data_IF_266176597151
#
_entry.id   IF_266176597151
#
_cell.length_a   1.000
_cell.length_b   1.000
_cell.length_c   1.000
_cell.angle_alpha   90.00
_cell.angle_beta   90.00
_cell.angle_gamma   90.00
#
_symmetry.space_group_name_H-M   'P 1'
#
loop_
_entity.id
_entity.type
_entity.pdbx_description
1 polymer ?
#
# COMPACT_ATOMS: atom_id res chain seq x y z
N UNK A 1 1.75 -0.84 -8.15
CA UNK A 1 1.08 -1.96 -9.38
C UNK A 1 2.18 -2.35 -10.29
N UNK A 2 2.20 -3.61 -10.65
CA UNK A 2 2.58 -3.94 -11.25
C UNK A 2 3.18 -3.56 -12.73
N UNK A 3 2.28 -2.99 -12.96
CA UNK A 3 2.58 -2.33 -14.43
C UNK A 3 3.65 -1.24 -14.19
N UNK A 4 3.37 -0.35 -12.98
CA UNK A 4 4.11 0.91 -13.03
C UNK A 4 5.77 0.49 -12.88
N UNK A 5 6.02 -0.53 -12.16
CA UNK A 5 6.89 -1.20 -11.82
C UNK A 5 7.65 -1.21 -13.40
N UNK A 6 7.23 -2.22 -13.72
CA UNK A 6 7.53 -2.93 -15.05
C UNK A 6 7.84 -1.43 -16.11
N UNK A 7 7.11 -0.90 -16.05
CA UNK A 7 7.60 0.77 -16.61
C UNK A 7 8.58 1.00 -16.53
N UNK A 8 8.48 1.78 -15.58
CA UNK A 8 9.78 2.45 -14.69
C UNK A 8 11.21 1.21 -15.08
N UNK A 9 11.11 0.19 -14.71
CA UNK A 9 12.10 -0.86 -15.10
C UNK A 9 12.22 -1.30 -16.52
N UNK A 10 11.55 -0.60 -17.15
CA UNK A 10 11.55 -0.75 -18.93
C UNK A 10 12.75 0.36 -19.46
N UNK A 11 12.09 1.45 -18.80
CA UNK A 11 12.61 2.61 -18.97
C UNK A 11 13.78 2.98 -18.67
N UNK A 12 14.14 2.54 -17.17
CA UNK A 12 15.52 2.66 -16.98
C UNK A 12 16.16 1.55 -17.38
N UNK A 13 16.27 0.38 -17.90
CA UNK A 13 16.64 -0.69 -18.73
C UNK A 13 17.47 0.23 -20.28
N UNK A 14 16.62 1.26 -20.48
CA UNK A 14 17.00 2.07 -21.80
C UNK A 14 17.85 2.68 -21.84
N UNK A 15 18.05 3.55 -20.59
CA UNK A 15 19.55 4.21 -20.03
C UNK A 15 20.62 3.88 -20.79
N UNK A 16 21.39 4.65 -20.35
CA UNK A 16 22.84 4.31 -20.57
C UNK A 16 23.11 3.61 -19.12
N UNK A 17 24.07 2.84 -19.14
CA UNK A 17 24.58 2.11 -17.97
C UNK A 17 25.38 2.95 -17.00
N UNK A 18 24.63 3.25 -16.18
CA UNK A 18 25.36 4.03 -14.67
C UNK A 18 25.00 2.82 -13.51
N UNK A 19 26.27 3.12 -12.80
CA UNK A 19 26.30 2.02 -11.80
C UNK A 19 25.58 2.97 -10.06
N UNK A 20 24.16 2.94 -10.52
CA UNK A 20 23.86 3.61 -9.79
C UNK A 20 22.44 2.65 -8.67
N UNK A 21 21.86 2.62 -7.96
CA UNK A 21 20.58 2.26 -7.17
C UNK A 21 19.15 2.84 -7.89
N UNK A 22 18.36 2.39 -7.90
CA UNK A 22 17.29 2.75 -7.88
C UNK A 22 16.11 2.58 -7.23
N UNK A 23 15.59 3.04 -6.05
CA UNK A 23 14.27 2.60 -5.68
C UNK A 23 13.01 3.50 -6.31
N UNK A 24 12.28 2.71 -7.17
CA UNK A 24 11.10 2.31 -7.66
C UNK A 24 9.98 2.18 -6.55
N UNK A 25 9.77 3.11 -5.28
CA UNK A 25 8.81 2.94 -5.17
C UNK A 25 7.63 4.17 -4.86
N UNK A 26 6.45 4.10 -3.84
CA UNK A 26 5.38 5.07 -4.11
C UNK A 26 5.79 6.33 -3.43
N UNK A 27 5.43 7.51 -3.81
CA UNK A 27 5.76 8.84 -3.45
C UNK A 27 5.05 9.15 -2.10
N UNK A 28 4.23 8.62 -1.26
CA UNK A 28 3.49 8.64 -0.33
C UNK A 28 3.43 7.91 0.24
N UNK A 29 3.84 7.71 1.40
CA UNK A 29 3.58 6.81 2.94
C UNK A 29 1.67 6.64 2.82
N UNK A 30 1.23 5.26 2.77
CA UNK A 30 -0.24 4.95 3.49
C UNK A 30 0.34 4.77 4.98
N UNK A 31 -0.86 5.66 5.69
CA UNK A 31 -1.16 5.48 7.39
C UNK A 31 -1.72 4.46 7.46
N UNK A 32 -1.67 3.92 8.92
CA UNK A 32 -2.36 2.67 9.28
C UNK A 32 -4.11 3.17 9.15
N UNK A 33 -4.04 4.59 9.73
CA UNK A 33 -5.49 5.03 9.67
C UNK A 33 -6.22 5.14 8.28
N UNK A 34 -5.61 5.57 7.06
CA UNK A 34 -6.18 5.71 5.54
C UNK A 34 -6.78 3.79 5.27
N UNK A 35 -5.96 3.28 5.80
CA UNK A 35 -6.31 1.93 5.38
C UNK A 35 -7.84 1.20 6.65
N UNK A 36 -7.86 1.57 7.54
CA UNK A 36 -8.54 1.51 8.16
C UNK A 36 -10.11 2.38 7.46
N UNK A 37 -9.51 3.77 7.41
CA UNK A 37 -10.58 4.34 6.84
C UNK A 37 -11.45 4.13 5.15
N UNK A 38 -10.61 3.20 4.67
CA UNK A 38 -10.93 2.63 3.22
C UNK A 38 -11.29 1.23 3.24
N UNK A 39 -11.32 0.33 4.08
CA UNK A 39 -11.44 -0.90 4.54
C UNK A 39 -13.10 -0.15 5.11
N UNK A 40 -13.72 1.15 5.91
CA UNK A 40 -15.01 1.22 7.00
C UNK A 40 -15.33 1.50 5.50
N UNK A 41 -14.95 2.28 4.98
CA UNK A 41 -16.10 2.86 3.85
C UNK A 41 -16.12 1.97 2.29
N UNK A 42 -15.65 0.78 2.24
CA UNK A 42 -15.74 0.31 1.26
C UNK A 42 -16.51 -1.54 1.25
N UNK A 43 -16.63 -1.77 3.20
CA UNK A 43 -17.03 -3.02 3.78
C UNK A 43 -18.43 -1.83 4.26
N UNK A 44 -18.79 -0.64 4.73
CA UNK A 44 -19.68 -0.47 5.11
C UNK A 44 -19.45 -0.76 6.70
N UNK A 45 -18.70 -1.07 6.93
CA UNK A 45 -18.46 -1.66 8.48
C UNK A 45 -17.66 -0.28 9.42
N UNK A 46 -18.74 -0.58 10.63
CA UNK A 46 -18.33 0.35 11.68
C UNK A 46 -17.91 -0.67 13.12
N UNK A 47 -17.24 -0.03 13.71
CA UNK A 47 -16.55 -0.52 14.86
C UNK A 47 -15.03 -0.88 14.79
N UNK A 48 -14.67 -1.12 13.52
CA UNK A 48 -12.93 -1.57 13.27
C UNK A 48 -12.35 0.23 13.52
N UNK A 49 -11.58 -0.50 14.52
CA UNK A 49 -11.02 1.38 14.78
C UNK A 49 -9.13 0.72 14.75
N UNK A 50 -8.03 1.33 14.33
CA UNK A 50 -6.56 1.34 14.80
C UNK A 50 -6.47 1.90 15.90
N UNK A 51 -5.91 1.21 16.93
CA UNK A 51 -5.00 1.52 18.13
C UNK A 51 -3.56 1.13 18.12
N UNK A 52 -2.99 2.20 18.72
CA UNK A 52 -1.46 1.64 19.35
C UNK A 52 -1.02 1.10 19.87
N UNK A 53 -2.48 0.68 21.25
CA UNK A 53 -2.22 -0.41 22.54
C UNK A 53 -3.64 -0.36 22.87
N UNK A 54 -3.66 -2.14 22.86
CA UNK A 54 -5.02 -2.62 23.45
C UNK A 54 -4.87 -3.02 24.37
N UNK A 55 -5.41 -2.68 25.71
CA UNK A 55 -4.60 -2.73 26.84
C UNK A 55 -5.18 -4.42 27.53
N UNK A 56 -6.84 -4.39 26.94
CA UNK A 56 -7.59 -5.78 27.31
C UNK A 56 -7.96 -6.57 25.81
N UNK A 57 -7.64 -7.19 25.46
CA UNK A 57 -7.63 -7.24 23.71
C UNK A 57 -8.66 -9.04 23.95
N UNK A 58 -9.82 -8.31 23.24
CA UNK A 58 -10.36 -9.57 23.22
C UNK A 58 -10.08 -10.94 22.47
N UNK A 59 -10.64 -12.22 22.56
CA UNK A 59 -10.02 -13.35 21.67
C UNK A 59 -10.37 -12.57 20.15
N UNK A 60 -11.01 -12.33 19.55
CA UNK A 60 -10.99 -12.04 18.18
C UNK A 60 -9.51 -11.41 18.18
N UNK A 61 -9.59 -10.34 18.54
CA UNK A 61 -8.23 -9.02 18.52
C UNK A 61 -6.56 -10.06 18.78
N UNK A 62 -7.09 -10.83 19.56
CA UNK A 62 -5.94 -11.91 19.94
C UNK A 62 -5.58 -12.79 18.68
N UNK A 63 -6.70 -13.19 17.85
CA UNK A 63 -6.74 -13.82 16.71
C UNK A 63 -6.14 -13.11 15.28
N UNK A 64 -6.60 -11.68 15.31
CA UNK A 64 -6.10 -11.34 13.96
C UNK A 64 -4.71 -10.96 14.20
N UNK A 65 -4.16 -10.32 15.81
CA UNK A 65 -2.92 -9.74 16.42
C UNK A 65 -1.93 -10.72 15.29
N UNK A 66 -2.50 -12.27 15.85
CA UNK A 66 -1.56 -13.42 15.47
C UNK A 66 -1.36 -13.50 13.87
N UNK A 67 -2.60 -13.08 12.85
CA UNK A 67 -2.97 -13.46 11.88
C UNK A 67 -2.44 -12.65 11.16
N UNK A 68 -1.92 -11.23 11.88
CA UNK A 68 -1.16 -9.86 11.01
C UNK A 68 0.36 -9.61 11.59
N UNK A 69 0.73 -10.41 12.32
CA UNK A 69 2.31 -10.04 13.41
C UNK A 69 3.12 -10.38 12.29
N UNK A 70 3.30 -10.94 11.52
CA UNK A 70 4.10 -11.26 10.55
C UNK A 70 4.35 -10.06 9.51
N UNK A 71 3.47 -9.14 9.50
CA UNK A 71 2.64 -7.72 8.43
C UNK A 71 3.28 -6.52 9.77
N UNK A 72 2.71 -6.42 11.02
CA UNK A 72 3.17 -5.63 11.79
C UNK A 72 4.34 -4.60 11.16
N UNK A 73 5.44 -5.17 11.49
CA UNK A 73 6.80 -4.71 11.28
C UNK A 73 6.49 -3.16 9.89
N UNK A 74 5.96 -4.15 8.66
CA UNK A 74 5.75 -2.95 7.65
C UNK A 74 4.40 -1.47 8.01
N UNK A 75 4.10 -1.94 8.44
CA UNK A 75 2.75 -1.00 9.36
C UNK A 75 3.34 0.35 10.33
N UNK A 76 4.56 -0.28 11.03
CA UNK A 76 5.11 0.82 11.86
C UNK A 76 6.82 1.42 11.54
N UNK A 77 6.72 0.74 10.19
CA UNK A 77 8.13 1.37 9.32
C UNK A 77 7.52 2.31 8.54
N UNK A 78 8.74 3.36 9.40
CA UNK A 78 8.76 5.11 8.72
C UNK A 78 9.51 5.35 7.77
N UNK A 79 10.35 4.08 6.89
CA UNK A 79 11.31 3.85 5.90
C UNK A 79 10.37 4.61 4.50
N UNK A 80 11.60 6.01 4.39
CA UNK A 80 11.07 6.57 2.97
C UNK A 80 12.37 6.37 2.07
N UNK A 81 12.37 5.90 1.09
CA UNK A 81 13.58 5.90 0.10
C UNK A 81 13.68 7.04 -0.85
N UNK A 82 15.04 7.05 -0.88
CA UNK A 82 15.35 8.03 -1.56
C UNK A 82 15.13 7.74 -2.98
N UNK A 83 14.06 8.56 -4.04
CA UNK A 83 13.65 8.56 -5.13
C UNK A 83 14.72 9.21 -6.30
N UNK A 84 15.73 10.07 -5.95
CA UNK A 84 16.38 10.88 -6.80
C UNK A 84 17.15 10.48 -7.89
N UNK A 85 17.50 9.22 -7.86
CA UNK A 85 18.01 8.83 -9.02
C UNK A 85 16.92 8.26 -10.27
N UNK A 86 15.75 7.95 -9.89
CA UNK A 86 14.16 7.48 -10.59
C UNK A 86 14.03 8.46 -10.95
N UNK A 87 13.92 10.06 -9.97
CA UNK A 87 13.25 10.79 -10.87
C UNK A 87 14.28 11.37 -11.68
N UNK A 88 15.13 11.72 -11.93
CA UNK A 88 16.35 11.53 -12.84
C UNK A 88 16.40 11.36 -14.00
N UNK A 89 16.25 10.04 -13.95
CA UNK A 89 15.79 8.93 -14.90
C UNK A 89 14.69 8.99 -15.56
N UNK A 90 13.89 8.92 -15.06
CA UNK A 90 12.41 8.95 -15.40
C UNK A 90 12.03 10.62 -15.90
N UNK A 91 12.19 11.28 -15.24
CA UNK A 91 10.97 12.56 -14.84
C UNK A 91 10.28 12.34 -13.79
N UNK A 92 10.00 13.69 -13.71
CA UNK A 92 8.46 13.72 -12.32
C UNK A 92 7.22 13.00 -12.51
N UNK A 93 6.84 12.75 -13.97
CA UNK A 93 5.86 12.35 -14.59
C UNK A 93 5.67 11.08 -14.86
N UNK A 94 6.81 10.31 -14.29
CA UNK A 94 7.35 8.41 -14.55
C UNK A 94 6.74 8.20 -12.90
N UNK A 95 6.46 8.80 -11.77
CA UNK A 95 5.91 9.33 -10.54
C UNK A 95 4.46 9.19 -10.81
N UNK A 96 3.95 9.92 -10.95
CA UNK A 96 2.65 9.97 -10.83
C UNK A 96 1.66 8.77 -10.45
N UNK A 97 2.42 8.16 -10.49
CA UNK A 97 1.32 6.79 -9.73
C UNK A 97 1.25 7.43 -7.88
N UNK A 98 0.21 7.29 -7.25
CA UNK A 98 -0.07 7.86 -5.90
C UNK A 98 -0.75 6.46 -5.13
N UNK A 99 -0.26 6.38 -4.38
CA UNK A 99 -0.79 5.44 -3.18
C UNK A 99 -1.84 6.19 -2.71
N UNK A 100 -2.98 6.35 -2.95
CA UNK A 100 -3.65 7.14 -1.36
C UNK A 100 -5.25 6.15 -1.30
N UNK A 101 -5.96 7.16 -0.80
CA UNK A 101 -6.64 6.95 0.03
C UNK A 101 -7.80 5.93 -1.46
N UNK A 102 -7.76 6.60 -2.50
CA UNK A 102 -8.95 5.96 -3.33
C UNK A 102 -8.33 5.05 -4.41
N UNK A 103 -7.05 4.53 -4.13
CA UNK A 103 -6.66 3.69 -4.47
C UNK A 103 -6.46 2.33 -3.90
N UNK A 104 -6.84 2.73 -2.51
CA UNK A 104 -6.89 1.73 -1.49
C UNK A 104 -7.99 1.11 -1.40
N UNK A 105 -9.54 2.18 -1.95
CA UNK A 105 -10.21 1.60 -2.08
C UNK A 105 -10.57 0.98 -3.40
N UNK A 106 -10.26 1.47 -4.13
CA UNK A 106 -10.37 0.56 -5.27
C UNK A 106 -10.14 -1.04 -5.01
N UNK A 107 -8.32 -1.26 -4.50
CA UNK A 107 -8.06 -2.63 -4.36
C UNK A 107 -8.74 -3.13 -3.47
N UNK A 108 -9.23 -2.72 -2.17
CA UNK A 108 -10.18 -3.39 -1.31
C UNK A 108 -11.48 -4.16 -1.77
N UNK A 109 -12.12 -2.95 -2.94
CA UNK A 109 -13.17 -3.34 -3.64
C UNK A 109 -13.00 -4.65 -4.58
N UNK A 110 -11.85 -4.41 -4.94
CA UNK A 110 -11.29 -5.63 -5.78
C UNK A 110 -11.06 -7.06 -5.37
N UNK A 111 -10.76 -6.91 -4.28
CA UNK A 111 -10.36 -8.20 -3.19
C UNK A 111 -11.42 -8.54 -3.10
N UNK A 112 -12.51 -7.67 -2.27
CA UNK A 112 -13.46 -8.11 -1.62
C UNK A 112 -14.35 -8.82 -3.10
N UNK A 113 -14.63 -8.44 -4.24
CA UNK A 113 -15.76 -8.76 -5.18
C UNK A 113 -14.85 -9.94 -5.48
N UNK A 114 -13.51 -10.10 -5.53
CA UNK A 114 -13.23 -11.73 -6.22
C UNK A 114 -13.27 -12.72 -5.00
N UNK A 115 -13.33 -12.25 -4.25
CA UNK A 115 -13.56 -13.12 -2.78
C UNK A 115 -14.96 -13.46 -2.44
N UNK A 116 -15.76 -12.96 -3.11
CA UNK A 116 -17.31 -12.80 -2.67
C UNK A 116 -18.10 -12.78 -3.80
N UNK A 117 -18.02 -13.88 -4.95
CA UNK A 117 -18.52 -13.46 -6.21
C UNK A 117 -20.08 -13.14 -6.39
N UNK A 118 -20.36 -13.78 -5.61
CA UNK A 118 -22.58 -13.59 -5.24
C UNK A 118 -22.55 -12.29 -4.73
N UNK A 119 -21.79 -11.15 -4.48
CA UNK A 119 -22.28 -9.98 -3.60
C UNK A 119 -22.00 -8.99 -4.29
N UNK A 120 -22.26 -9.15 -5.74
CA UNK A 120 -21.92 -7.97 -6.31
C UNK A 120 -23.62 -7.16 -7.17
N UNK A 121 -23.87 -6.08 -6.52
CA UNK A 121 -24.78 -5.66 -7.04
C UNK A 121 -25.14 -5.23 -8.27
#
# INVERSE_FOLDING_TARGET
PVDYVQEAITKIFQLPVENKTYHITGDSPVSRYDIEKAVCEVLQSHGLSVMEHVENPSKQEILVQKMIGDLMPYFESEIIFDQTNVRKALGDKALDWKLDIDFLRKMILAYYKRENPEVVP
#
